data_IF_178662093718
#
_entry.id   IF_178662093718
#
_cell.length_a   1.000
_cell.length_b   1.000
_cell.length_c   1.000
_cell.angle_alpha   90.00
_cell.angle_beta   90.00
_cell.angle_gamma   90.00
#
_symmetry.space_group_name_H-M   'P 1'
#
loop_
_entity.id
_entity.type
_entity.pdbx_description
1 polymer ?
#
# COMPACT_ATOMS: atom_id res chain seq x y z
N UNK A 1 3.35 23.03 22.99
CA UNK A 1 3.62 23.07 23.93
C UNK A 1 3.87 24.68 24.26
N UNK A 2 5.31 24.91 24.90
CA UNK A 2 5.81 26.56 25.37
C UNK A 2 7.25 26.54 24.89
N UNK A 3 7.65 27.26 24.18
CA UNK A 3 9.07 27.19 24.17
C UNK A 3 9.45 27.64 25.02
N UNK A 4 10.99 27.35 25.11
CA UNK A 4 11.83 27.62 25.93
C UNK A 4 13.36 28.02 25.96
N UNK A 5 13.72 28.50 26.74
CA UNK A 5 15.65 28.63 26.50
C UNK A 5 16.24 26.99 26.94
N UNK A 6 16.74 26.31 26.51
CA UNK A 6 17.18 24.73 26.53
C UNK A 6 18.24 24.47 27.83
N UNK A 7 18.94 25.55 28.34
CA UNK A 7 19.57 25.79 29.16
C UNK A 7 19.28 26.45 30.78
N UNK A 8 17.78 26.58 30.21
CA UNK A 8 17.31 28.19 31.01
C UNK A 8 15.91 27.69 31.83
N UNK A 9 15.05 26.92 31.39
CA UNK A 9 13.88 26.34 31.84
C UNK A 9 14.41 24.97 32.54
N UNK A 10 13.92 25.04 33.77
CA UNK A 10 14.19 23.69 34.67
C UNK A 10 13.52 22.65 34.01
N UNK A 11 13.47 21.33 34.03
CA UNK A 11 13.04 20.07 33.38
C UNK A 11 11.39 19.91 33.96
N UNK A 12 11.20 20.06 35.18
CA UNK A 12 9.92 19.58 35.63
C UNK A 12 8.61 20.64 35.13
N UNK A 13 9.52 21.58 34.80
CA UNK A 13 8.43 23.05 34.21
C UNK A 13 8.27 22.76 32.67
N UNK A 14 8.79 22.21 31.92
CA UNK A 14 9.15 21.96 30.44
C UNK A 14 7.58 21.35 29.77
N UNK A 15 6.92 22.26 28.56
CA UNK A 15 5.99 21.68 28.13
C UNK A 15 6.43 21.53 27.20
N UNK A 16 7.49 20.33 26.60
CA UNK A 16 8.48 19.91 25.24
C UNK A 16 7.19 19.08 24.57
N UNK A 17 6.53 20.06 23.57
CA UNK A 17 5.84 19.61 22.11
C UNK A 17 6.39 18.67 21.38
N UNK A 18 7.80 18.18 21.38
CA UNK A 18 8.56 17.44 20.46
C UNK A 18 9.06 15.95 21.24
N UNK A 19 8.55 16.16 22.51
CA UNK A 19 9.34 15.01 23.16
C UNK A 19 7.46 14.46 23.38
N UNK A 20 6.54 15.39 23.67
CA UNK A 20 5.46 14.85 23.43
C UNK A 20 5.12 13.97 22.28
N UNK A 21 5.20 14.58 21.27
CA UNK A 21 5.12 14.01 19.66
C UNK A 21 5.50 12.43 19.78
N UNK A 22 7.50 12.59 20.34
CA UNK A 22 7.77 11.15 20.24
C UNK A 22 7.15 9.90 21.08
N UNK A 23 6.77 10.87 22.09
CA UNK A 23 5.69 9.34 23.03
C UNK A 23 4.51 8.75 22.23
N UNK A 24 3.84 9.80 21.92
CA UNK A 24 2.94 9.81 20.98
C UNK A 24 3.01 8.56 19.65
N UNK A 25 4.48 8.73 19.31
CA UNK A 25 4.22 7.74 18.08
C UNK A 25 5.01 6.38 18.83
N UNK A 26 5.91 6.37 19.97
CA UNK A 26 6.20 5.44 21.06
C UNK A 26 5.15 4.45 20.99
N UNK A 27 3.96 5.13 21.38
CA UNK A 27 2.76 4.50 22.22
C UNK A 27 1.80 3.60 21.55
N UNK A 28 1.63 4.17 20.24
CA UNK A 28 0.82 3.79 18.97
C UNK A 28 1.75 2.89 18.28
N UNK A 29 2.91 2.89 17.77
CA UNK A 29 3.58 1.43 17.27
C UNK A 29 3.50 0.20 18.33
N UNK A 30 3.63 0.81 19.97
CA UNK A 30 3.40 -0.66 20.04
C UNK A 30 2.26 -0.98 20.58
N UNK A 31 1.18 0.30 20.79
CA UNK A 31 -0.08 -0.48 20.96
C UNK A 31 -1.01 -1.66 19.19
N UNK A 32 -0.15 -0.56 17.96
CA UNK A 32 -0.49 -1.91 16.63
C UNK A 32 0.68 -2.95 16.85
N UNK A 33 1.77 -3.25 17.35
CA UNK A 33 2.09 -4.30 17.47
C UNK A 33 1.68 -5.34 18.23
N UNK A 34 0.97 -5.06 18.80
CA UNK A 34 0.40 -5.65 20.31
C UNK A 34 -0.82 -6.45 19.33
N UNK A 35 -1.34 -6.23 18.09
CA UNK A 35 -2.82 -6.25 17.76
C UNK A 35 -2.64 -7.83 17.57
N UNK A 36 -3.50 -8.72 17.11
CA UNK A 36 -3.31 -10.43 16.70
C UNK A 36 -3.59 -9.83 14.60
N UNK A 37 -2.70 -11.10 14.59
CA UNK A 37 -2.98 -11.57 13.43
C UNK A 37 -4.39 -11.04 12.18
N UNK A 38 -5.38 -11.48 12.89
CA UNK A 38 -6.34 -11.93 12.75
C UNK A 38 -7.20 -9.61 12.07
N UNK A 39 -6.14 -8.83 12.97
CA UNK A 39 -6.40 -7.18 13.09
C UNK A 39 -4.96 -6.97 12.60
N UNK A 40 -4.17 -7.28 11.82
CA UNK A 40 -3.14 -6.77 11.54
C UNK A 40 -3.55 -5.50 10.94
N UNK A 41 -2.64 -4.34 10.91
CA UNK A 41 -3.37 -2.79 10.35
C UNK A 41 -1.60 -2.29 11.14
N UNK A 42 -0.93 -1.73 9.86
CA UNK A 42 0.49 -0.95 9.88
C UNK A 42 -0.43 0.77 10.02
N UNK A 43 0.55 1.63 11.02
CA UNK A 43 1.08 2.31 11.20
C UNK A 43 2.19 3.40 11.16
N UNK A 44 2.19 4.06 9.92
CA UNK A 44 3.88 4.59 9.49
C UNK A 44 4.04 6.16 10.35
N UNK A 45 4.37 6.77 10.90
CA UNK A 45 4.71 8.08 11.25
C UNK A 45 6.23 8.70 10.08
N UNK A 46 5.53 9.35 8.68
CA UNK A 46 6.63 9.22 7.49
C UNK A 46 7.23 10.97 7.54
N UNK A 47 6.36 11.67 8.47
CA UNK A 47 7.09 13.17 8.52
C UNK A 47 7.01 13.70 10.03
N UNK A 48 7.74 13.91 9.88
CA UNK A 48 8.00 14.48 11.64
C UNK A 48 8.84 16.14 11.61
N UNK A 49 8.35 16.92 12.43
CA UNK A 49 8.83 18.15 12.50
C UNK A 49 8.78 18.94 14.29
N UNK A 50 9.57 19.05 14.89
CA UNK A 50 9.93 19.86 16.14
C UNK A 50 10.07 21.08 15.85
N UNK A 51 9.05 22.37 16.15
CA UNK A 51 9.20 23.41 15.78
C UNK A 51 9.40 24.18 17.68
N UNK A 52 9.96 25.69 17.21
CA UNK A 52 10.95 26.22 15.81
C UNK A 52 11.93 25.18 14.93
N UNK A 53 12.65 24.16 15.95
CA UNK A 53 13.20 23.41 15.35
C UNK A 53 14.69 23.85 15.22
N UNK A 54 15.51 24.39 16.25
CA UNK A 54 16.70 24.82 16.62
C UNK A 54 17.26 24.30 17.93
N UNK A 55 18.45 23.58 17.93
CA UNK A 55 19.37 22.98 18.77
C UNK A 55 19.21 23.46 20.62
N UNK A 56 19.18 24.86 20.53
CA UNK A 56 19.10 25.40 21.95
C UNK A 56 17.55 26.20 22.33
N UNK A 57 16.65 25.36 21.84
CA UNK A 57 15.14 25.87 21.93
C UNK A 57 14.33 24.80 22.34
N UNK A 58 13.55 24.71 23.60
CA UNK A 58 12.89 23.52 23.93
C UNK A 58 11.40 23.55 22.65
N UNK A 59 11.12 22.84 21.66
CA UNK A 59 9.88 22.85 20.99
C UNK A 59 8.63 23.33 21.39
N UNK A 60 7.94 24.15 20.81
CA UNK A 60 6.90 24.72 21.18
C UNK A 60 5.69 24.20 20.80
N UNK A 61 6.06 23.58 19.79
CA UNK A 61 5.08 23.06 18.72
C UNK A 61 5.74 22.06 18.00
N UNK A 62 5.31 20.83 17.74
CA UNK A 62 5.74 19.41 16.84
C UNK A 62 4.56 19.08 16.02
N UNK A 63 4.36 18.61 14.82
CA UNK A 63 3.88 17.85 13.69
C UNK A 63 4.04 16.69 13.55
N UNK A 64 3.11 15.97 13.18
CA UNK A 64 3.46 14.72 12.68
C UNK A 64 2.41 13.83 11.53
N UNK A 65 2.89 13.63 10.51
CA UNK A 65 1.82 12.71 9.67
C UNK A 65 1.68 11.61 10.25
N UNK A 66 0.70 10.72 9.93
CA UNK A 66 0.68 9.52 9.88
C UNK A 66 -0.27 8.64 8.77
N UNK A 67 0.53 7.52 8.60
CA UNK A 67 -0.50 6.85 7.60
C UNK A 67 -0.56 5.24 8.10
N UNK A 68 -2.19 4.82 7.72
CA UNK A 68 -2.64 4.17 8.65
C UNK A 68 -3.77 3.15 7.96
N UNK A 69 -2.88 1.91 7.61
CA UNK A 69 -3.73 0.89 6.86
C UNK A 69 -3.79 -0.84 7.39
N UNK A 70 -5.54 -0.95 6.78
CA UNK A 70 -6.20 -2.63 6.99
C UNK A 70 -7.14 -2.92 6.84
N UNK A 71 -6.98 -4.02 6.81
CA UNK A 71 -8.78 -4.79 5.94
C UNK A 71 -9.63 -4.59 6.28
N UNK A 72 -9.96 -3.96 7.59
CA UNK A 72 -11.10 -3.78 8.08
C UNK A 72 -11.50 -1.97 9.11
N UNK A 73 -12.47 -1.62 8.24
CA UNK A 73 -12.76 -0.90 8.84
C UNK A 73 -12.73 -0.36 10.25
N UNK A 74 -13.18 -1.46 10.82
CA UNK A 74 -13.63 -1.51 12.41
C UNK A 74 -12.61 -1.74 13.15
N UNK A 75 -11.07 -2.05 12.44
CA UNK A 75 -9.83 -2.05 13.53
C UNK A 75 -9.24 -0.49 12.78
N UNK A 76 -9.58 -0.14 11.85
CA UNK A 76 -9.18 1.76 11.68
C UNK A 76 -9.89 2.44 12.43
N UNK A 77 -11.53 2.23 12.95
CA UNK A 77 -11.75 3.52 13.87
C UNK A 77 -11.46 2.82 15.08
N UNK A 78 -10.82 1.35 15.60
CA UNK A 78 -10.68 1.35 16.84
C UNK A 78 -9.33 1.88 17.03
N UNK A 79 -8.20 2.00 16.01
CA UNK A 79 -6.70 2.39 16.09
C UNK A 79 -6.94 3.95 16.15
N UNK A 80 -8.00 4.85 15.33
CA UNK A 80 -7.91 6.28 15.54
C UNK A 80 -8.69 6.56 16.99
N UNK A 81 -9.99 5.75 17.78
CA UNK A 81 -10.05 6.21 18.69
C UNK A 81 -9.25 5.92 19.85
N UNK A 82 -8.56 4.83 19.70
CA UNK A 82 -7.18 4.41 20.77
C UNK A 82 -6.16 6.30 20.39
N UNK A 83 -5.84 6.53 18.97
CA UNK A 83 -5.01 7.39 18.77
C UNK A 83 -5.64 8.89 19.85
N UNK A 84 -7.14 9.41 19.55
CA UNK A 84 -7.62 10.48 20.06
C UNK A 84 -7.21 10.32 21.99
N UNK A 85 -7.54 9.16 22.74
CA UNK A 85 -7.31 8.50 24.10
C UNK A 85 -5.80 8.76 24.40
N UNK A 86 -4.92 8.17 23.39
CA UNK A 86 -3.17 8.61 23.81
C UNK A 86 -2.71 9.98 23.62
N UNK A 87 -3.31 10.53 23.02
CA UNK A 87 -2.61 12.40 22.79
C UNK A 87 -3.71 12.71 24.07
N UNK A 88 -5.19 12.79 24.27
CA UNK A 88 -5.78 13.23 25.37
C UNK A 88 -4.80 12.65 26.66
N UNK A 89 -4.45 11.66 26.84
CA UNK A 89 -3.65 11.17 28.27
C UNK A 89 -2.05 11.95 27.96
N UNK A 90 -1.32 12.36 26.86
CA UNK A 90 0.10 13.06 26.80
C UNK A 90 -0.47 13.90 26.96
N UNK A 91 -1.40 15.05 26.46
CA UNK A 91 -1.98 16.46 27.24
C UNK A 91 -1.62 16.56 28.50
N UNK A 92 -2.39 15.27 29.43
CA UNK A 92 -2.64 15.60 30.71
C UNK A 92 -1.09 15.54 31.27
N UNK A 93 -0.32 14.29 30.88
CA UNK A 93 0.68 13.99 31.36
C UNK A 93 2.07 15.13 31.18
N UNK A 94 2.16 15.57 30.13
CA UNK A 94 2.86 16.73 29.83
C UNK A 94 2.83 17.93 29.46
N UNK A 95 1.25 18.44 29.94
CA UNK A 95 0.83 19.70 30.10
C UNK A 95 0.97 19.98 28.81
N UNK A 96 0.79 19.34 27.63
CA UNK A 96 0.83 19.73 26.14
C UNK A 96 -1.08 20.07 25.64
N UNK A 97 -0.55 20.57 24.64
CA UNK A 97 -2.27 20.40 23.49
C UNK A 97 -1.73 19.90 22.45
N UNK A 98 -2.47 18.97 21.80
CA UNK A 98 -2.67 18.36 20.31
C UNK A 98 -3.89 18.27 19.47
N UNK A 99 -3.97 17.77 18.69
CA UNK A 99 -5.03 17.00 17.99
C UNK A 99 -4.52 16.89 16.58
N UNK A 100 -5.56 15.69 16.38
CA UNK A 100 -5.77 15.01 15.08
C UNK A 100 -6.40 15.76 14.61
N UNK A 101 -5.85 16.29 13.02
CA UNK A 101 -6.42 16.75 11.86
C UNK A 101 -6.33 16.12 10.21
N UNK A 102 -7.10 16.49 9.46
CA UNK A 102 -7.52 16.20 8.19
C UNK A 102 -6.98 14.83 8.11
N UNK A 103 -7.89 13.89 8.44
CA UNK A 103 -7.72 12.43 8.68
C UNK A 103 -8.75 12.14 7.17
N UNK A 104 -8.24 11.92 5.60
CA UNK A 104 -8.60 11.49 4.73
C UNK A 104 -8.38 9.46 4.95
N UNK A 105 -9.68 8.92 4.55
CA UNK A 105 -10.30 7.93 4.83
C UNK A 105 -10.29 7.27 3.23
N UNK A 106 -9.09 6.51 3.00
CA UNK A 106 -9.55 5.71 1.74
C UNK A 106 -10.39 4.87 1.38
N UNK A 107 -11.39 4.48 0.51
CA UNK A 107 -12.29 3.42 0.59
C UNK A 107 -11.45 2.30 -0.05
N UNK A 108 -11.51 0.81 0.60
CA UNK A 108 -11.09 -0.31 0.32
C UNK A 108 -11.89 -0.46 -1.47
N UNK A 109 -10.60 -0.82 -1.42
CA UNK A 109 -10.78 -1.16 -3.68
C UNK A 109 -10.69 -2.55 -3.81
N UNK A 110 -12.17 -2.94 -4.03
CA UNK A 110 -12.18 -4.25 -4.23
C UNK A 110 -11.72 -4.79 -5.68
N UNK A 111 -11.25 -6.01 -6.16
CA UNK A 111 -10.95 -6.91 -7.58
C UNK A 111 -12.18 -6.86 -7.99
N UNK A 112 -12.22 -7.02 -9.33
CA UNK A 112 -13.33 -7.67 -9.59
C UNK A 112 -13.14 -9.51 -9.79
N UNK A 113 -14.02 -10.22 -9.43
CA UNK A 113 -13.99 -11.68 -9.21
C UNK A 113 -13.81 -12.05 -10.68
N UNK A 114 -14.05 -11.36 -11.78
CA UNK A 114 -14.05 -12.17 -13.07
C UNK A 114 -12.44 -12.05 -13.61
N UNK A 115 -11.86 -10.54 -12.93
CA UNK A 115 -10.53 -10.58 -13.73
C UNK A 115 -9.52 -11.59 -12.31
N UNK A 116 -10.15 -11.69 -11.08
CA UNK A 116 -9.26 -12.68 -10.32
C UNK A 116 -9.42 -14.52 -11.13
N UNK A 117 -10.68 -14.50 -11.09
CA UNK A 117 -10.95 -16.25 -12.51
C UNK A 117 -9.48 -15.67 -13.31
N UNK A 118 -9.61 -15.43 -14.10
CA UNK A 118 -9.20 -14.90 -15.10
C UNK A 118 -7.15 -15.34 -15.46
N UNK A 119 -7.05 -14.59 -13.74
CA UNK A 119 -5.98 -14.63 -13.38
C UNK A 119 -5.12 -15.35 -12.90
N UNK A 120 -6.21 -16.42 -12.11
CA UNK A 120 -5.93 -17.68 -11.25
C UNK A 120 -6.11 -18.55 -12.77
N UNK A 121 -6.74 -18.46 -13.90
CA UNK A 121 -6.46 -19.35 -14.80
C UNK A 121 -5.58 -19.45 -15.70
N UNK A 122 -5.04 -18.16 -16.11
CA UNK A 122 -3.99 -17.73 -16.44
C UNK A 122 -2.53 -18.30 -15.75
N UNK A 123 -2.43 -17.97 -14.54
CA UNK A 123 -1.50 -18.90 -13.90
C UNK A 123 -1.31 -20.15 -14.15
N UNK A 124 -2.40 -21.20 -14.21
CA UNK A 124 -2.26 -22.11 -14.25
C UNK A 124 -2.00 -22.81 -15.75
N UNK A 125 -1.99 -21.95 -16.77
CA UNK A 125 -1.92 -22.48 -18.25
C UNK A 125 -0.61 -22.13 -18.66
N UNK A 126 -0.12 -20.80 -17.57
CA UNK A 126 1.33 -20.34 -18.21
C UNK A 126 2.13 -21.70 -17.03
N UNK A 127 1.78 -22.26 -16.17
CA UNK A 127 2.71 -23.23 -15.42
C UNK A 127 3.45 -22.67 -14.59
N UNK A 128 2.89 -20.86 -13.85
CA UNK A 128 3.60 -20.27 -12.92
C UNK A 128 2.78 -20.33 -11.30
N UNK A 129 3.33 -20.96 -10.88
CA UNK A 129 2.30 -20.87 -8.90
C UNK A 129 1.65 -19.84 -8.87
N UNK A 130 0.80 -19.15 -8.41
CA UNK A 130 0.58 -17.68 -7.90
C UNK A 130 -0.28 -17.91 -6.86
N UNK A 131 -0.33 -16.98 -5.94
CA UNK A 131 -1.19 -16.79 -4.58
C UNK A 131 -1.87 -15.24 -4.82
N UNK A 132 -2.97 -15.81 -3.73
CA UNK A 132 -4.02 -15.07 -3.62
C UNK A 132 -3.98 -13.57 -2.72
N UNK A 133 -3.32 -12.70 -2.39
CA UNK A 133 -3.28 -10.89 -1.56
C UNK A 133 -3.63 -9.76 -1.70
N UNK A 134 -3.95 -9.49 -0.50
CA UNK A 134 -4.20 -8.03 -1.05
C UNK A 134 -3.59 -6.99 -0.85
N UNK A 135 -3.09 -6.21 -2.21
CA UNK A 135 -2.15 -4.68 -1.85
C UNK A 135 -2.46 -4.27 -0.34
N UNK A 136 -1.54 -3.88 0.27
CA UNK A 136 -1.09 -3.02 0.83
C UNK A 136 -0.38 -1.48 0.39
N UNK A 137 -0.29 -1.39 -0.68
CA UNK A 137 -0.10 -0.08 -1.50
C UNK A 137 -1.28 0.13 -2.50
N UNK A 138 -1.76 1.97 -2.55
CA UNK A 138 -2.36 2.12 -3.15
C UNK A 138 -1.63 2.75 -4.88
N UNK A 139 -2.42 1.64 -5.74
CA UNK A 139 -2.49 1.47 -7.23
C UNK A 139 -3.73 2.94 -7.69
N UNK A 140 -3.12 3.21 -9.11
CA UNK A 140 -4.01 3.60 -9.82
C UNK A 140 -4.90 2.67 -10.80
N UNK A 141 -4.84 1.33 -10.34
CA UNK A 141 -6.21 0.50 -10.28
C UNK A 141 -6.85 0.95 -9.11
N UNK A 142 -6.90 1.65 -8.46
CA UNK A 142 -7.92 1.44 -6.74
C UNK A 142 -8.72 2.54 -7.70
N UNK A 143 -8.12 3.99 -8.13
CA UNK A 143 -9.14 4.84 -9.44
C UNK A 143 -9.96 4.25 -9.70
N UNK A 144 -9.09 3.32 -11.19
CA UNK A 144 -9.76 2.74 -12.10
C UNK A 144 -10.99 1.94 -11.65
N UNK A 145 -11.30 1.42 -10.47
CA UNK A 145 -12.02 0.58 -9.87
C UNK A 145 -13.49 1.02 -9.78
N UNK A 146 -13.73 2.61 -9.62
CA UNK A 146 -14.53 3.49 -9.55
C UNK A 146 -15.05 3.35 -11.19
N UNK A 147 -14.71 2.98 -12.22
CA UNK A 147 -14.68 3.24 -13.70
C UNK A 147 -15.02 1.82 -14.26
N UNK A 148 -14.01 0.67 -14.04
CA UNK A 148 -14.51 -0.54 -14.90
C UNK A 148 -14.05 -1.44 -14.02
N UNK A 149 -14.14 -2.82 -14.19
CA UNK A 149 -13.78 -3.63 -13.48
C UNK A 149 -11.94 -3.70 -13.25
N UNK A 150 -11.20 -3.62 -12.58
CA UNK A 150 -10.01 -4.28 -11.99
C UNK A 150 -9.35 -5.34 -11.29
N UNK A 151 -8.06 -5.80 -11.83
CA UNK A 151 -7.56 -6.86 -11.14
C UNK A 151 -5.99 -6.27 -11.24
N UNK A 152 -5.21 -6.68 -10.23
CA UNK A 152 -3.67 -6.49 -10.35
C UNK A 152 -2.67 -8.14 -10.33
N UNK A 153 -1.69 -7.86 -10.98
CA UNK A 153 -0.42 -9.09 -11.03
C UNK A 153 0.22 -8.49 -10.07
N UNK A 154 0.81 -9.38 -9.03
CA UNK A 154 2.22 -8.75 -8.67
C UNK A 154 3.21 -9.64 -8.90
N UNK A 155 4.30 -9.53 -8.76
CA UNK A 155 5.84 -9.77 -8.74
C UNK A 155 6.69 -9.73 -7.81
N UNK A 156 7.27 -10.57 -7.68
CA UNK A 156 8.69 -10.99 -5.71
C UNK A 156 9.50 -8.82 -6.66
N UNK A 157 9.31 -8.73 -5.25
CA UNK A 157 10.57 -7.92 -4.42
C UNK A 157 11.67 -8.26 -4.21
N UNK A 158 12.83 -8.33 -4.08
CA UNK A 158 14.00 -8.88 -3.50
C UNK A 158 13.75 -8.07 -1.96
N UNK A 159 13.38 -9.19 -0.67
CA UNK A 159 13.36 -8.20 0.40
C UNK A 159 11.97 -8.06 0.79
N UNK A 160 11.32 -8.09 -0.75
CA UNK A 160 10.24 -7.03 -0.29
C UNK A 160 10.24 -5.47 -0.22
N UNK A 161 11.25 -5.10 -0.26
CA UNK A 161 11.89 -3.81 -0.41
C UNK A 161 11.11 -3.21 -1.34
N UNK A 162 10.71 -1.90 -1.53
CA UNK A 162 10.02 -0.63 -2.20
C UNK A 162 10.41 0.89 -1.85
N UNK A 163 10.47 1.63 -2.83
CA UNK A 163 10.93 3.16 -2.07
C UNK A 163 11.92 3.51 -2.00
N UNK A 164 13.05 2.70 -2.49
CA UNK A 164 14.69 2.80 -2.14
C UNK A 164 15.22 1.99 -2.91
N UNK A 165 16.32 2.91 -3.17
CA UNK A 165 17.18 2.26 -4.45
C UNK A 165 17.92 1.04 -4.72
N UNK A 166 17.46 -0.23 -3.39
CA UNK A 166 17.68 -1.13 -3.44
C UNK A 166 16.67 -2.06 -3.71
N UNK A 167 15.34 -1.65 -4.14
CA UNK A 167 14.11 -2.24 -4.88
C UNK A 167 14.71 -2.85 -6.03
N UNK A 168 14.54 -4.01 -6.43
CA UNK A 168 15.14 -4.93 -7.04
C UNK A 168 14.35 -6.39 -7.65
N UNK A 169 13.72 -6.46 -8.59
CA UNK A 169 13.11 -7.75 -9.14
C UNK A 169 13.75 -8.38 -10.27
N UNK A 170 13.72 -10.03 -9.88
CA UNK A 170 14.72 -10.77 -11.03
C UNK A 170 13.74 -10.49 -11.62
N UNK A 171 14.54 -10.40 -13.05
CA UNK A 171 13.65 -10.63 -14.57
C UNK A 171 13.16 -11.80 -14.97
N UNK A 172 13.05 -13.02 -14.39
CA UNK A 172 12.46 -14.24 -14.90
C UNK A 172 10.99 -13.60 -14.24
N UNK A 173 10.91 -13.37 -12.76
CA UNK A 173 9.86 -12.94 -12.29
C UNK A 173 9.43 -11.72 -12.74
N UNK A 174 9.64 -10.87 -13.64
CA UNK A 174 8.97 -10.24 -14.23
C UNK A 174 8.38 -10.77 -15.57
N UNK A 175 8.95 -11.84 -16.05
CA UNK A 175 8.67 -12.35 -17.47
C UNK A 175 7.57 -13.37 -16.92
N UNK A 176 7.83 -13.83 -15.81
CA UNK A 176 6.39 -14.86 -15.26
C UNK A 176 4.83 -13.92 -15.45
N UNK A 177 4.88 -12.65 -14.65
CA UNK A 177 4.31 -11.76 -14.50
C UNK A 177 3.44 -11.12 -15.68
N UNK A 178 4.05 -10.78 -16.81
CA UNK A 178 3.83 -10.81 -18.23
C UNK A 178 2.78 -11.73 -18.63
N UNK A 179 3.74 -13.10 -18.50
CA UNK A 179 3.02 -14.24 -19.52
C UNK A 179 1.60 -14.21 -18.57
N UNK A 180 1.24 -13.82 -17.19
CA UNK A 180 0.19 -14.28 -16.90
C UNK A 180 -0.62 -13.24 -17.01
N UNK A 181 -0.32 -12.23 -17.03
CA UNK A 181 -0.94 -10.98 -17.63
C UNK A 181 -1.61 -11.11 -19.05
N UNK A 182 -0.51 -11.09 -20.40
CA UNK A 182 -0.95 -11.16 -21.51
C UNK A 182 -2.03 -12.88 -20.98
N UNK A 183 -2.01 -13.31 -20.88
CA UNK A 183 -3.14 -15.04 -20.80
C UNK A 183 -4.43 -14.50 -19.98
N UNK A 184 -4.20 -13.76 -19.17
CA UNK A 184 -5.64 -13.31 -18.36
C UNK A 184 -6.40 -12.08 -19.21
N UNK A 185 -5.47 -11.35 -19.83
CA UNK A 185 -6.07 -10.30 -21.43
C UNK A 185 -7.12 -11.13 -22.17
N UNK A 186 -6.14 -12.08 -22.92
CA UNK A 186 -6.68 -12.96 -23.66
C UNK A 186 -7.79 -13.35 -23.14
N UNK A 187 -8.07 -14.02 -22.08
CA UNK A 187 -9.29 -14.71 -21.73
C UNK A 187 -10.63 -13.85 -21.02
N UNK A 188 -10.06 -12.25 -21.11
CA UNK A 188 -10.92 -11.47 -20.51
C UNK A 188 -11.37 -10.81 -22.08
N UNK A 189 -10.30 -10.57 -23.05
CA UNK A 189 -10.90 -10.04 -24.23
C UNK A 189 -11.67 -11.16 -25.20
N UNK A 190 -13.20 -10.69 -25.25
CA UNK A 190 -14.05 -11.20 -26.59
C UNK A 190 -13.71 -10.84 -27.73
N UNK A 191 -12.38 -12.39 -28.69
CA UNK A 191 -11.84 -12.12 -29.68
C UNK A 191 -12.95 -12.44 -30.18
N UNK A 192 -13.99 -11.71 -31.03
CA UNK A 192 -14.79 -12.16 -32.05
C UNK A 192 -14.76 -13.09 -33.13
N UNK A 193 -15.28 -14.37 -33.04
CA UNK A 193 -14.93 -15.61 -33.64
C UNK A 193 -14.34 -15.42 -35.07
N UNK A 194 -14.80 -14.53 -36.05
CA UNK A 194 -14.38 -13.62 -37.04
C UNK A 194 -12.78 -13.68 -37.39
N UNK A 195 -11.88 -14.13 -37.54
CA UNK A 195 -10.38 -14.15 -38.36
C UNK A 195 -9.60 -14.03 -37.32
N UNK A 196 -9.11 -15.13 -36.47
CA UNK A 196 -8.04 -15.50 -35.82
C UNK A 196 -7.75 -16.99 -36.14
N UNK A 197 -6.98 -17.37 -36.75
CA UNK A 197 -6.31 -18.90 -36.86
C UNK A 197 -5.21 -19.35 -35.73
N UNK A 198 -5.68 -19.78 -34.64
CA UNK A 198 -5.09 -20.17 -33.38
C UNK A 198 -3.48 -20.71 -33.42
N UNK A 199 -3.63 -21.20 -34.84
CA UNK A 199 -1.80 -20.95 -35.05
C UNK A 199 -1.03 -20.32 -35.67
N UNK A 200 -1.71 -19.07 -35.81
CA UNK A 200 -0.35 -17.89 -36.28
C UNK A 200 -0.03 -17.23 -35.18
N UNK A 201 -0.20 -17.25 -34.40
CA UNK A 201 0.37 -16.34 -33.01
C UNK A 201 0.60 -17.14 -31.73
N UNK A 202 1.10 -18.42 -32.32
CA UNK A 202 1.69 -19.50 -31.23
C UNK A 202 3.44 -19.79 -31.36
N UNK A 203 3.66 -19.74 -33.06
CA UNK A 203 4.66 -20.15 -33.62
C UNK A 203 5.99 -19.11 -33.52
N UNK A 204 5.83 -18.02 -32.79
CA UNK A 204 6.89 -16.95 -32.56
C UNK A 204 7.71 -16.60 -31.91
N UNK A 205 8.80 -15.96 -31.39
CA UNK A 205 9.33 -15.79 -30.16
C UNK A 205 8.69 -15.01 -29.06
N UNK A 206 9.03 -15.14 -27.91
CA UNK A 206 7.69 -14.65 -26.64
C UNK A 206 7.54 -12.79 -27.16
N UNK A 207 8.51 -12.15 -27.21
CA UNK A 207 8.46 -10.86 -27.25
C UNK A 207 7.05 -10.67 -28.40
N UNK A 208 7.06 -11.08 -29.40
CA UNK A 208 6.31 -10.70 -30.85
C UNK A 208 4.99 -11.31 -30.15
N UNK A 209 4.62 -12.13 -29.08
CA UNK A 209 3.41 -12.82 -29.34
C UNK A 209 2.84 -11.10 -28.21
N UNK A 210 3.83 -10.51 -27.42
CA UNK A 210 3.16 -9.47 -26.45
C UNK A 210 2.57 -8.33 -27.61
N UNK A 211 3.55 -8.15 -28.17
CA UNK A 211 3.22 -6.95 -29.17
C UNK A 211 2.03 -7.35 -30.23
N UNK A 212 1.75 -8.60 -30.82
CA UNK A 212 0.58 -8.78 -31.43
C UNK A 212 -0.51 -8.90 -30.80
N UNK A 213 -0.37 -8.91 -29.30
CA UNK A 213 -1.68 -9.21 -28.56
C UNK A 213 -1.99 -7.85 -28.27
N UNK A 214 -0.96 -6.85 -27.89
CA UNK A 214 -1.10 -5.23 -27.53
C UNK A 214 -2.00 -4.52 -29.25
N UNK A 215 -1.86 -4.91 -30.47
CA UNK A 215 -2.33 -4.52 -31.34
C UNK A 215 -3.76 -4.25 -31.44
N UNK A 216 -4.27 -5.52 -31.30
CA UNK A 216 -5.91 -6.44 -31.48
C UNK A 216 -6.66 -6.13 -30.31
N UNK A 217 -6.17 -5.59 -29.66
CA UNK A 217 -7.24 -5.84 -28.24
C UNK A 217 -7.80 -4.30 -27.90
N UNK A 218 -9.13 -3.91 -28.18
CA UNK A 218 -9.99 -3.39 -27.89
C UNK A 218 -9.92 -3.49 -26.53
N UNK A 219 -9.44 -2.84 -25.61
CA UNK A 219 -8.70 -3.07 -23.91
C UNK A 219 -9.85 -2.25 -23.39
N UNK A 220 -11.13 -2.85 -22.81
CA UNK A 220 -12.30 -2.76 -22.22
C UNK A 220 -11.77 -2.49 -20.81
N UNK A 221 -10.73 -3.39 -20.07
CA UNK A 221 -10.20 -3.23 -18.97
C UNK A 221 -8.91 -2.71 -18.44
N UNK A 222 -8.26 -2.63 -17.71
CA UNK A 222 -6.64 -2.31 -16.84
C UNK A 222 -6.41 -3.43 -16.24
N UNK A 223 -5.29 -4.13 -16.52
CA UNK A 223 -4.75 -4.56 -15.56
C UNK A 223 -3.24 -3.94 -15.31
N UNK A 224 -3.20 -4.09 -14.28
CA UNK A 224 -1.65 -3.10 -13.74
C UNK A 224 -0.76 -4.83 -12.91
N UNK A 225 0.49 -4.32 -13.37
CA UNK A 225 1.30 -5.13 -12.69
C UNK A 225 1.99 -4.24 -11.40
N UNK A 226 1.74 -4.87 -10.27
CA UNK A 226 2.40 -4.19 -8.92
C UNK A 226 3.49 -5.23 -8.54
N UNK A 227 4.68 -4.15 -7.42
CA UNK A 227 5.50 -5.50 -6.90
C UNK A 227 5.32 -5.94 -5.49
N UNK A 228 5.36 -7.34 -5.17
CA UNK A 228 5.00 -7.84 -3.87
C UNK A 228 6.01 -9.58 -3.66
N UNK A 229 6.29 -9.56 -2.03
CA UNK A 229 7.12 -10.50 -2.22
C UNK A 229 6.75 -12.10 -2.96
N UNK A 230 8.25 -12.67 -3.12
CA UNK A 230 8.47 -13.86 -3.51
C UNK A 230 7.60 -14.86 -4.59
N UNK A 231 6.51 -14.39 -4.87
CA UNK A 231 5.60 -15.11 -5.57
C UNK A 231 4.83 -14.33 -6.77
N UNK A 232 4.60 -14.97 -7.44
CA UNK A 232 3.22 -14.24 -8.55
C UNK A 232 1.89 -14.15 -7.44
N UNK A 233 1.18 -13.19 -7.53
CA UNK A 233 0.41 -12.87 -6.95
C UNK A 233 -1.18 -12.28 -7.79
N UNK A 234 -1.92 -12.86 -7.74
CA UNK A 234 -3.36 -12.33 -7.69
C UNK A 234 -4.05 -11.25 -7.07
N UNK A 235 -3.85 -10.20 -7.23
CA UNK A 235 -5.06 -9.43 -6.12
C UNK A 235 -6.17 -9.27 -6.22
N UNK A 236 -6.62 -9.65 -4.57
CA UNK A 236 -8.01 -9.75 -3.95
C UNK A 236 -8.63 -7.96 -4.13
N UNK A 237 -7.83 -7.27 -3.54
CA UNK A 237 -8.15 -5.45 -3.68
C UNK A 237 -6.85 -4.73 -3.07
N UNK A 238 -7.29 -3.56 -3.14
CA UNK A 238 -6.50 -2.67 -2.19
C UNK A 238 -6.43 -2.11 -0.99
N UNK A 239 -6.02 -2.28 0.54
CA UNK A 239 -6.38 -2.11 1.60
C UNK A 239 -6.13 -0.68 1.99
#
# INVERSE_FOLDING_TARGET
GVTAHSGGQPMPYRKDAGIAAADFMVRMENFVNRAPESQRVTITFGEMEALPGWVSIVPGGARLSFDLRSRSQAVMERVLARMEKTLAAIEKERGVQGRLSDVKKLAVCPTSNNIQRALRRASKETGHAALTLSSGGVHDACRMAAICPMGMVFIPSVGGLSHTPEEFTHFDDMVKGAEILASAIAHLCVIPKTSLHVRDVWGSPPLARLLQAIRFLRIESFALISLYDNQVIVSQGVL
#
